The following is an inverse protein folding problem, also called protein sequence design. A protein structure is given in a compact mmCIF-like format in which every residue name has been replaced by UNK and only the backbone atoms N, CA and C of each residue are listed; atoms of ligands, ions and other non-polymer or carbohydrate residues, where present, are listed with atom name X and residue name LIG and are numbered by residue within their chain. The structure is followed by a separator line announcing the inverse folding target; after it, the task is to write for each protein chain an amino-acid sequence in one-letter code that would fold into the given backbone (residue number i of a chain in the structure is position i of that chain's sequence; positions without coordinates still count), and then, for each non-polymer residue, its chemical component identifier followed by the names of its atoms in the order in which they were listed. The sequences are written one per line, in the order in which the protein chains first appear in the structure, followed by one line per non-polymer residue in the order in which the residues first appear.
data_IF_682198439073
#
_entry.id   IF_682198439073
#
_cell.length_a   1.000
_cell.length_b   1.000
_cell.length_c   1.000
_cell.angle_alpha   90.00
_cell.angle_beta   90.00
_cell.angle_gamma   90.00
#
_symmetry.space_group_name_H-M   'P 1'
#
loop_
_entity.id
_entity.type
_entity.pdbx_description
1 polymer ?
#
# COMPACT_ATOMS: atom_id res chain seq x y z
N UNK A 1 0.48 -25.24 5.69
CA UNK A 1 -0.82 -24.61 6.23
C UNK A 1 -0.98 -23.01 6.27
N UNK A 2 0.74 -22.70 7.40
CA UNK A 2 0.39 -21.33 7.43
C UNK A 2 0.94 -20.36 5.89
N UNK A 3 1.86 -20.96 5.03
CA UNK A 3 2.56 -20.43 3.93
C UNK A 3 1.31 -20.22 2.77
N UNK A 4 0.11 -21.24 2.63
CA UNK A 4 -0.48 -21.04 1.69
C UNK A 4 -2.03 -20.20 2.14
N UNK A 5 -2.13 -19.75 3.35
CA UNK A 5 -2.46 -18.51 4.18
C UNK A 5 -2.11 -17.71 3.12
N UNK A 6 -0.99 -17.44 3.69
CA UNK A 6 0.11 -15.97 3.05
C UNK A 6 -0.56 -16.18 1.69
N UNK A 7 0.01 -16.85 1.15
CA UNK A 7 0.10 -16.96 -0.54
C UNK A 7 -1.43 -16.59 -1.02
N UNK A 8 -2.49 -16.91 -0.44
CA UNK A 8 -4.02 -16.55 -0.36
C UNK A 8 -3.83 -15.16 -0.11
N UNK A 9 -3.47 -14.24 1.02
CA UNK A 9 -4.10 -13.49 1.59
C UNK A 9 -2.60 -12.38 0.25
N UNK A 10 -2.19 -12.84 -0.29
CA UNK A 10 -0.95 -11.78 -0.78
C UNK A 10 -1.82 -11.71 -2.22
N UNK A 11 -2.57 -12.79 -2.51
CA UNK A 11 -3.14 -12.77 -4.16
C UNK A 11 -4.84 -12.22 -4.12
N UNK A 12 -5.05 -12.60 -3.13
CA UNK A 12 -6.39 -11.27 -2.65
C UNK A 12 -6.23 -9.93 -2.51
N UNK A 13 -5.70 -9.22 -1.99
CA UNK A 13 -4.76 -7.67 -2.76
C UNK A 13 -4.67 -7.30 -4.40
N UNK A 14 -5.02 -9.09 -5.11
CA UNK A 14 -4.75 -8.35 -6.95
C UNK A 14 -6.44 -8.82 -6.98
N UNK A 15 -7.33 -9.57 -6.44
CA UNK A 15 -8.69 -9.32 -6.45
C UNK A 15 -8.96 -7.18 -6.11
N UNK A 16 -8.62 -7.34 -4.69
CA UNK A 16 -8.85 -6.11 -3.73
C UNK A 16 -8.39 -4.84 -5.62
N UNK A 17 -7.09 -5.15 -5.90
CA UNK A 17 -7.09 -3.94 -7.08
C UNK A 17 -7.97 -4.02 -8.31
N UNK A 18 -8.45 -5.20 -8.65
CA UNK A 18 -9.94 -5.17 -9.79
C UNK A 18 -11.10 -4.68 -9.24
N UNK A 19 -11.36 -5.62 -8.03
CA UNK A 19 -12.81 -4.36 -7.08
C UNK A 19 -12.43 -2.80 -7.25
N UNK A 20 -11.42 -2.58 -6.90
CA UNK A 20 -11.40 -0.99 -7.07
C UNK A 20 -11.47 -0.11 -8.50
N UNK A 21 -10.99 -0.94 -9.69
CA UNK A 21 -11.22 -0.28 -10.80
C UNK A 21 -12.32 -0.74 -11.04
N UNK A 22 -13.12 -1.77 -10.63
CA UNK A 22 -14.79 -1.71 -10.79
C UNK A 22 -15.63 -0.65 -10.41
N UNK A 23 -15.60 -0.22 -8.80
CA UNK A 23 -16.23 0.88 -8.25
C UNK A 23 -15.74 1.94 -8.50
N UNK A 24 -14.66 2.29 -9.22
CA UNK A 24 -14.05 3.49 -10.05
C UNK A 24 -14.92 3.80 -11.54
N UNK A 25 -14.72 2.30 -12.18
CA UNK A 25 -15.52 2.86 -13.59
C UNK A 25 -16.96 2.85 -13.26
N UNK A 26 -18.18 2.22 -12.18
CA UNK A 26 -19.28 1.88 -12.23
C UNK A 26 -19.53 2.77 -10.94
N UNK A 27 -19.62 2.99 -9.98
CA UNK A 27 -19.44 3.72 -8.64
C UNK A 27 -19.04 5.15 -8.63
N UNK A 28 -17.85 5.34 -8.94
CA UNK A 28 -16.78 6.83 -9.36
C UNK A 28 -16.93 7.74 -8.05
N UNK A 29 -17.54 8.36 -7.29
CA UNK A 29 -17.05 8.88 -6.33
C UNK A 29 -18.30 8.18 -5.48
N UNK A 30 -19.57 8.04 -6.05
CA UNK A 30 -20.49 7.17 -4.88
C UNK A 30 -20.16 6.30 -4.24
N UNK A 31 -19.01 5.70 -4.99
CA UNK A 31 -18.95 4.32 -4.16
C UNK A 31 -17.52 4.34 -3.29
N UNK A 32 -16.83 5.38 -2.77
CA UNK A 32 -15.97 5.94 -1.58
C UNK A 32 -16.21 5.02 -0.73
N UNK A 33 -17.42 4.95 0.12
CA UNK A 33 -17.44 4.02 0.97
C UNK A 33 -17.11 2.63 0.98
N UNK A 34 -17.29 1.83 -0.23
CA UNK A 34 -17.05 0.67 -0.55
C UNK A 34 -15.29 0.15 -1.59
N UNK A 35 -14.96 1.58 -1.55
CA UNK A 35 -13.72 1.64 -2.01
C UNK A 35 -12.83 1.62 -0.56
N UNK A 36 -13.11 2.26 0.45
CA UNK A 36 -12.40 2.62 1.87
C UNK A 36 -12.56 1.24 1.95
N UNK A 37 -13.57 0.37 2.31
CA UNK A 37 -13.56 -1.00 2.96
C UNK A 37 -12.61 -1.98 2.67
N UNK A 38 -12.73 -1.69 0.63
CA UNK A 38 -11.57 -2.84 -0.35
C UNK A 38 -10.23 -2.41 0.13
N UNK A 39 -9.68 -1.05 0.13
CA UNK A 39 -8.54 -0.26 0.78
C UNK A 39 -8.01 -0.85 2.53
N UNK A 40 -9.24 -0.98 2.94
CA UNK A 40 -8.34 -1.14 4.78
C UNK A 40 -8.06 -2.82 4.66
N UNK A 41 -9.19 -3.64 3.59
CA UNK A 41 -9.04 -4.92 4.00
C UNK A 41 -7.79 -5.43 3.44
N UNK A 42 -7.36 -4.86 1.99
CA UNK A 42 -6.07 -4.90 1.46
C UNK A 42 -5.18 -4.35 2.49
N UNK A 43 -4.90 -3.37 2.97
CA UNK A 43 -3.91 -3.27 4.05
C UNK A 43 -3.88 -4.34 4.96
N UNK A 44 -4.97 -4.41 5.93
CA UNK A 44 -5.52 -5.69 6.91
C UNK A 44 -4.45 -6.97 6.51
N UNK A 45 -4.90 -7.39 5.32
CA UNK A 45 -4.59 -8.34 4.33
C UNK A 45 -2.83 -8.56 4.43
N UNK A 46 -2.61 -7.83 3.85
CA UNK A 46 -0.50 -7.06 4.05
C UNK A 46 0.04 -7.46 4.86
N UNK A 47 -0.77 -7.23 6.38
CA UNK A 47 -0.40 -7.55 7.45
C UNK A 47 -0.26 -8.71 8.12
N UNK A 48 -1.49 -9.28 7.74
CA UNK A 48 -1.62 -10.94 8.48
C UNK A 48 -0.65 -11.65 7.43
N UNK A 49 -0.62 -11.25 6.15
CA UNK A 49 0.18 -12.22 5.28
C UNK A 49 1.89 -12.16 5.92
N UNK A 50 2.23 -11.08 6.24
CA UNK A 50 3.53 -11.30 6.90
C UNK A 50 3.62 -11.95 7.93
N UNK A 51 2.41 -12.06 8.86
CA UNK A 51 2.36 -12.61 10.33
C UNK A 51 2.66 -13.99 10.13
N UNK A 52 1.55 -14.94 8.62
CA UNK A 52 1.84 -15.93 8.48
C UNK A 52 2.43 -16.48 8.09
N UNK A 53 3.15 -15.93 7.05
CA UNK A 53 4.79 -16.09 6.19
C UNK A 53 5.61 -16.45 7.42
N UNK A 54 5.76 -15.54 8.76
CA UNK A 54 6.89 -15.86 9.72
C UNK A 54 6.62 -16.85 10.34
N UNK A 55 5.44 -17.13 11.23
CA UNK A 55 5.20 -18.24 11.25
C UNK A 55 5.23 -20.15 10.76
N UNK A 56 5.56 -19.36 9.47
CA UNK A 56 5.59 -20.69 8.29
C UNK A 56 6.53 -21.53 8.65
N UNK A 57 6.76 -22.72 8.72
CA UNK A 57 8.02 -23.47 8.68
C UNK A 57 8.51 -23.75 6.71
N UNK A 58 7.99 -23.67 6.15
CA UNK A 58 7.75 -23.57 4.80
C UNK A 58 8.42 -22.11 4.20
N UNK A 59 8.81 -21.97 2.92
CA UNK A 59 8.62 -20.67 2.42
C UNK A 59 7.41 -20.46 1.52
N UNK A 60 7.03 -18.85 1.53
CA UNK A 60 5.69 -18.99 0.34
C UNK A 60 6.43 -19.12 -0.81
N UNK A 61 5.30 -19.22 -1.85
CA UNK A 61 5.85 -19.42 -2.96
C UNK A 61 5.72 -18.10 -3.49
N UNK A 62 5.21 -16.92 -2.73
CA UNK A 62 4.64 -15.62 -3.88
C UNK A 62 5.30 -14.69 -2.87
N UNK A 63 6.62 -14.91 -2.02
CA UNK A 63 7.42 -14.37 -1.71
C UNK A 63 8.48 -13.35 -2.23
N UNK A 64 8.68 -13.90 -3.54
CA UNK A 64 9.45 -12.86 -4.17
C UNK A 64 8.87 -12.22 -5.72
N UNK A 65 6.98 -12.30 -5.44
CA UNK A 65 6.25 -11.43 -6.25
C UNK A 65 5.21 -10.60 -5.12
N UNK A 66 5.89 -10.66 -4.06
CA UNK A 66 5.03 -9.68 -2.86
C UNK A 66 5.20 -8.43 -3.11
N UNK A 67 6.41 -8.00 -3.55
CA UNK A 67 6.28 -6.29 -4.14
C UNK A 67 5.57 -6.19 -5.26
N UNK A 68 5.39 -6.47 -6.17
CA UNK A 68 4.83 -6.48 -7.07
C UNK A 68 3.31 -6.59 -7.12
N UNK A 69 2.57 -7.58 -6.59
CA UNK A 69 1.63 -7.31 -5.90
C UNK A 69 1.09 -6.15 -5.13
N UNK A 70 1.72 -5.66 -4.18
CA UNK A 70 1.99 -4.57 -3.56
C UNK A 70 1.91 -3.23 -4.65
N UNK A 71 2.46 -3.15 -5.53
CA UNK A 71 1.94 -2.10 -6.91
C UNK A 71 1.22 -2.49 -7.88
N UNK A 72 0.83 -3.84 -8.22
CA UNK A 72 -0.81 -3.86 -8.96
C UNK A 72 -2.06 -3.20 -8.03
N UNK A 73 -1.62 -3.76 -6.02
CA UNK A 73 -3.01 -3.72 -5.77
C UNK A 73 -2.52 -1.65 -5.49
N UNK A 74 -1.25 -0.97 -5.20
CA UNK A 74 -1.43 0.43 -5.16
C UNK A 74 -1.97 0.94 -6.81
N UNK A 75 -1.69 0.47 -7.80
CA UNK A 75 -2.14 1.09 -9.32
C UNK A 75 -4.14 1.05 -9.27
N UNK A 76 -4.51 0.15 -8.46
CA UNK A 76 -6.32 -0.39 -8.37
C UNK A 76 -6.26 0.61 -7.46
N UNK A 77 -5.95 1.52 -6.38
CA UNK A 77 -6.43 2.75 -5.98
C UNK A 77 -5.57 3.92 -6.65
N UNK A 78 -4.60 3.94 -7.44
CA UNK A 78 -4.73 5.04 -8.12
C UNK A 78 -5.71 5.42 -9.34
N UNK A 79 -5.99 4.25 -9.88
CA UNK A 79 -7.11 4.00 -10.98
C UNK A 79 -8.35 4.70 -10.50
N UNK A 80 -8.56 4.01 -9.19
CA UNK A 80 -9.65 4.34 -8.78
C UNK A 80 -9.93 6.10 -8.33
N UNK A 81 -8.64 6.47 -7.34
CA UNK A 81 -8.89 7.81 -7.30
C UNK A 81 -8.99 8.46 -8.48
N UNK A 82 -8.19 8.32 -9.91
CA UNK A 82 -8.55 9.29 -11.11
C UNK A 82 -10.13 8.67 -11.74
N UNK A 83 -10.67 7.82 -11.50
CA UNK A 83 -11.87 7.63 -12.22
C UNK A 83 -13.02 8.14 -11.74
N UNK A 84 -12.58 8.33 -10.62
CA UNK A 84 -13.76 8.76 -9.36
C UNK A 84 -13.54 10.63 -9.48
N UNK A 85 -12.62 10.88 -9.65
CA UNK A 85 -11.94 12.05 -10.05
C UNK A 85 -11.89 13.10 -8.64
N UNK A 86 -11.15 12.17 -7.82
CA UNK A 86 -10.78 12.41 -6.29
C UNK A 86 -8.87 13.20 -6.66
N UNK A 87 -8.68 12.69 -8.10
CA UNK A 87 -7.25 13.15 -8.12
C UNK A 87 -7.61 13.42 -9.89
N UNK A 88 -7.12 14.79 -10.83
CA UNK A 88 -6.87 14.98 -11.50
C UNK A 88 -5.58 13.45 -12.37
N UNK A 89 -6.51 13.09 -13.77
CA UNK A 89 -5.87 11.84 -14.46
C UNK A 89 -4.26 12.31 -14.58
N UNK A 90 -4.07 13.77 -15.26
CA UNK A 90 -3.02 13.88 -15.53
C UNK A 90 -1.78 14.03 -14.04
N UNK A 91 -2.14 14.34 -13.59
CA UNK A 91 -1.53 14.08 -12.08
C UNK A 91 -0.72 12.85 -11.63
N UNK A 92 -2.07 11.53 -11.55
CA UNK A 92 -2.31 10.43 -11.78
C UNK A 92 -0.85 9.93 -12.52
N UNK A 93 -0.92 10.46 -13.78
CA UNK A 93 0.15 10.00 -14.96
C UNK A 93 1.44 10.55 -14.88
N UNK A 94 1.49 11.94 -14.08
CA UNK A 94 2.83 12.41 -14.01
C UNK A 94 3.61 11.72 -12.61
N UNK A 95 2.72 11.14 -11.83
CA UNK A 95 3.12 10.79 -10.73
C UNK A 95 3.83 9.13 -10.71
N UNK A 96 2.83 8.57 -11.70
CA UNK A 96 3.59 7.39 -11.67
C UNK A 96 4.32 6.85 -13.06
N UNK A 97 4.88 7.90 -13.91
CA UNK A 97 6.07 8.05 -14.80
C UNK A 97 7.07 8.59 -13.71
N UNK A 98 7.08 9.25 -12.88
CA UNK A 98 8.06 10.14 -12.13
C UNK A 98 8.65 8.75 -11.50
N UNK A 99 7.49 7.74 -10.53
CA UNK A 99 7.93 6.87 -9.91
C UNK A 99 8.79 5.42 -10.52
N UNK A 100 8.12 5.24 -11.78
CA UNK A 100 8.86 4.46 -12.15
C UNK A 100 10.48 4.82 -13.01
N UNK A 101 10.78 6.27 -13.37
CA UNK A 101 11.72 6.76 -13.64
C UNK A 101 12.92 7.07 -11.95
N UNK A 102 12.51 7.63 -10.84
CA UNK A 102 12.73 7.22 -9.60
C UNK A 102 13.19 6.24 -9.70
N UNK A 103 12.69 5.38 -9.48
CA UNK A 103 13.16 3.25 -9.71
C UNK A 103 13.85 3.33 -10.44
N UNK A 104 13.74 3.46 -11.73
CA UNK A 104 14.91 2.97 -12.70
C UNK A 104 16.06 3.72 -12.84
N UNK A 105 16.30 5.10 -12.12
CA UNK A 105 17.91 5.76 -11.94
C UNK A 105 18.22 5.40 -10.67
N UNK A 106 17.22 5.39 -9.45
CA UNK A 106 18.04 4.50 -8.09
C UNK A 106 18.54 2.64 -8.32
N UNK A 107 17.66 2.06 -9.01
CA UNK A 107 17.48 0.77 -8.88
C UNK A 107 17.20 0.38 -7.61
N UNK A 108 16.82 1.45 -6.53
CA UNK A 108 16.69 0.73 -5.10
C UNK A 108 14.81 0.54 -4.92
N UNK A 109 14.55 -0.83 -4.34
CA UNK A 109 13.21 -0.77 -3.57
C UNK A 109 13.18 -0.12 -2.57
N UNK A 110 13.91 0.19 -1.56
CA UNK A 110 13.45 1.88 -0.88
C UNK A 110 12.08 3.08 -1.65
N UNK A 111 13.04 3.37 -2.77
CA UNK A 111 12.43 4.67 -3.73
C UNK A 111 10.88 3.87 -4.10
N UNK A 112 10.80 2.45 -4.62
CA UNK A 112 9.29 2.52 -4.56
C UNK A 112 8.58 1.97 -3.63
N UNK A 113 9.54 1.65 -2.34
CA UNK A 113 8.49 1.94 -1.50
C UNK A 113 8.25 3.08 -1.07
N UNK A 114 8.66 3.78 -0.96
CA UNK A 114 8.44 5.66 -0.86
C UNK A 114 7.28 6.24 -1.14
N UNK A 115 7.18 5.78 -2.89
CA UNK A 115 6.19 6.05 -3.53
C UNK A 115 4.95 5.26 -3.49
N UNK A 116 4.73 4.41 -2.86
CA UNK A 116 3.50 3.82 -2.34
C UNK A 116 3.21 3.65 -0.86
N UNK A 117 4.16 4.72 -0.01
CA UNK A 117 3.56 5.62 0.66
C UNK A 117 2.88 6.92 0.60
N UNK A 118 3.64 7.36 -0.58
CA UNK A 118 2.60 8.59 -0.72
C UNK A 118 1.43 8.79 -1.59
N UNK A 119 1.55 7.49 -1.82
CA UNK A 119 -0.10 7.33 -2.78
C UNK A 119 -0.99 6.56 -1.19
N UNK A 120 -0.64 5.96 -0.32
CA UNK A 120 -1.33 5.68 1.51
C UNK A 120 -1.52 7.56 1.71
N UNK A 121 -0.64 8.51 1.79
CA UNK A 121 -0.80 9.94 2.54
C UNK A 121 -2.00 10.86 1.21
N UNK A 122 -1.80 10.41 0.31
CA UNK A 122 -2.90 11.02 -0.86
C UNK A 122 -4.57 10.07 -0.85
N UNK A 123 -4.61 9.13 -0.43
CA UNK A 123 -5.63 8.23 -0.01
C UNK A 123 -6.36 8.87 1.40
N UNK A 124 -5.23 8.97 2.13
CA UNK A 124 -5.60 9.61 3.93
C UNK A 124 -5.96 10.76 3.49
N UNK A 125 -5.38 11.64 2.53
CA UNK A 125 -6.47 13.16 1.96
C UNK A 125 -7.42 13.08 2.16
N UNK A 126 -7.68 12.42 0.63
CA UNK A 126 -9.00 12.33 0.03
C UNK A 126 -10.04 11.89 1.06
N UNK A 127 -9.96 10.30 1.84
CA UNK A 127 -10.75 10.04 2.79
C UNK A 127 -11.44 11.34 4.02
N UNK A 128 -10.38 11.80 4.48
CA UNK A 128 -10.78 12.83 5.09
C UNK A 128 -11.39 14.20 4.78
N UNK A 129 -10.82 14.24 3.20
CA UNK A 129 -11.86 15.70 3.10
C UNK A 129 -13.17 14.99 2.41
N UNK A 130 -13.60 14.13 2.15
CA UNK A 130 -14.94 13.34 2.00
C UNK A 130 -15.79 12.90 2.77
N UNK A 131 -15.00 12.16 3.70
CA UNK A 131 -15.71 11.03 4.31
C UNK A 131 -14.98 11.01 6.41
N UNK A 132 -15.12 12.49 6.58
CA UNK A 132 -14.43 12.51 8.34
C UNK A 132 -14.31 11.47 8.74
N UNK A 133 -15.87 11.36 8.86
CA UNK A 133 -15.70 9.85 9.89
C UNK A 133 -15.16 8.46 9.75
N UNK A 134 -15.25 8.04 8.43
CA UNK A 134 -14.74 7.17 7.95
C UNK A 134 -12.65 7.29 8.20
N UNK A 135 -12.63 8.39 8.64
CA UNK A 135 -11.59 8.95 8.26
C UNK A 135 -10.93 8.91 9.86
N UNK A 136 -11.71 9.09 11.15
CA UNK A 136 -11.65 8.93 12.28
C UNK A 136 -11.48 7.20 12.45
N UNK A 137 -12.37 6.68 12.18
CA UNK A 137 -12.46 5.05 12.24
C UNK A 137 -11.08 4.58 11.61
N UNK A 138 -10.40 4.89 10.76
CA UNK A 138 -9.22 4.33 10.08
C UNK A 138 -8.01 4.93 11.24
N UNK A 139 -7.95 6.07 11.48
CA UNK A 139 -7.05 6.43 12.12
C UNK A 139 -6.86 5.74 13.75
N UNK A 140 -8.97 5.26 14.34
CA UNK A 140 -8.15 4.50 14.94
C UNK A 140 -7.69 2.69 15.07
N UNK A 141 -7.86 2.79 13.82
CA UNK A 141 -7.79 1.71 13.21
C UNK A 141 -6.31 1.13 12.91
N UNK A 142 -5.43 2.61 12.77
CA UNK A 142 -4.43 2.78 12.35
C UNK A 142 -3.26 2.83 13.94
N UNK A 143 -3.79 3.16 14.77
CA UNK A 143 -3.43 3.39 16.21
C UNK A 143 -3.39 1.86 16.76
N UNK A 144 -4.42 0.91 17.15
CA UNK A 144 -4.33 -0.41 16.94
C UNK A 144 -3.47 -1.07 16.54
N UNK A 145 -3.47 -0.77 15.17
CA UNK A 145 -2.19 -1.43 14.39
C UNK A 145 -0.99 -1.24 14.96
N UNK A 146 -0.33 0.01 15.19
CA UNK A 146 0.87 0.34 16.02
C UNK A 146 0.74 -0.10 17.38
N UNK A 147 0.06 -0.04 17.91
CA UNK A 147 -0.06 -0.48 18.93
C UNK A 147 -0.07 -2.06 19.13
N UNK A 148 -0.55 -2.71 18.60
CA UNK A 148 -0.31 -4.18 18.50
C UNK A 148 1.13 -4.76 18.11
N UNK A 149 1.92 -3.48 16.81
CA UNK A 149 2.89 -4.01 16.19
C UNK A 149 3.57 -2.74 16.74
N UNK A 150 3.92 -2.54 17.80
CA UNK A 150 5.00 -1.41 18.41
C UNK A 150 6.05 -1.91 18.86
N UNK A 151 6.50 -3.28 19.10
CA UNK A 151 7.90 -3.83 19.60
C UNK A 151 8.32 -3.87 17.86
N UNK A 152 7.90 -4.14 16.71
CA UNK A 152 8.14 -3.69 15.49
C UNK A 152 8.61 -2.38 14.89
N UNK A 153 7.92 -1.87 14.86
CA UNK A 153 7.77 -0.56 14.78
C UNK A 153 8.89 0.14 15.21
N UNK A 154 9.65 0.16 16.31
CA UNK A 154 10.34 0.39 16.76
C UNK A 154 11.84 -0.62 16.45
N UNK A 155 11.82 -1.37 15.74
CA UNK A 155 13.08 -2.24 15.58
C UNK A 155 13.34 -1.54 13.61
N UNK A 156 11.94 -1.39 13.00
CA UNK A 156 11.96 -1.47 11.68
C UNK A 156 12.55 -0.04 11.21
N UNK A 157 12.00 0.98 12.09
CA UNK A 157 11.81 2.06 11.52
C UNK A 157 13.04 3.06 11.88
N UNK A 158 13.90 2.73 12.78
CA UNK A 158 15.49 3.36 12.80
C UNK A 158 16.23 2.50 11.53
N UNK A 159 16.28 1.85 11.38
CA UNK A 159 16.95 1.07 9.94
C UNK A 159 16.41 1.62 8.98
N UNK A 160 14.78 1.92 8.40
CA UNK A 160 14.70 2.30 7.04
C UNK A 160 14.90 4.09 7.39
N UNK A 161 15.18 4.44 8.57
CA UNK A 161 15.68 6.18 8.55
C UNK A 161 17.28 5.91 8.54
N UNK A 162 17.79 4.96 8.49
CA UNK A 162 19.23 4.72 8.21
C UNK A 162 19.77 4.74 6.99
N UNK A 163 19.00 3.74 6.54
CA UNK A 163 18.93 3.57 4.79
C UNK A 163 18.54 5.02 3.91
N UNK A 164 17.36 5.20 4.53
CA UNK A 164 17.30 6.93 4.25
C UNK A 164 18.66 8.11 4.10
N UNK A 165 18.53 8.08 5.41
CA UNK A 165 20.10 9.35 5.64
C UNK A 165 21.30 8.62 4.78
N UNK A 166 21.32 7.66 4.64
CA UNK A 166 22.81 7.31 4.11
C UNK A 166 22.64 7.18 2.17
N UNK A 167 21.34 6.70 1.88
CA UNK A 167 21.08 7.45 0.37
C UNK A 167 21.37 9.22 0.50
N UNK A 168 20.72 10.06 1.34
CA UNK A 168 21.07 11.50 1.23
C UNK A 168 22.53 12.31 1.54
N UNK A 169 22.87 11.16 2.25
CA UNK A 169 24.80 11.42 2.49
C UNK A 169 25.76 10.88 1.32
N UNK A 170 25.04 10.32 0.28
CA UNK A 170 26.04 9.83 -1.09
C UNK A 170 27.37 8.79 -0.22
N UNK A 171 26.89 7.92 0.88
CA UNK A 171 27.36 6.45 1.17
C UNK A 171 26.68 5.55 0.38
N UNK A 172 26.65 5.17 -1.10
CA UNK A 172 26.24 4.11 -1.41
C UNK A 172 27.46 3.18 -1.54
N UNK A 173 27.26 2.06 -1.21
CA UNK A 173 28.38 0.87 -1.51
C UNK A 173 27.50 0.15 -2.47
#
# INVERSE_FOLDING_TARGET
MFALIADLLTLSRVVAAGLLLWLGLTGGASALPAAIAVIVLGWTTDQLDGLFARRSPTPTRLKDCDFQVDVVFYAGILIYLATARFLPAWLVAAFVILSIVASLLTGRKAVGILCLRLIDVACGVVIFTYMPMAALVLAAWLVLLALFYRRRLVECVPQWWGELRDMWRGRAR
#
